data_IF_001514874294
#
_entry.id   IF_001514874294
#
_cell.length_a   1.000
_cell.length_b   1.000
_cell.length_c   1.000
_cell.angle_alpha   90.00
_cell.angle_beta   90.00
_cell.angle_gamma   90.00
#
_symmetry.space_group_name_H-M   'P 1'
#
loop_
_entity.id
_entity.type
_entity.pdbx_description
1 polymer ?
#
# COMPACT_ATOMS: atom_id res chain seq x y z
N UNK A 1 -15.17 -4.54 20.85
CA UNK A 1 -16.15 -3.35 20.55
C UNK A 1 -15.87 -2.24 19.99
N UNK A 2 -15.13 -1.68 20.87
CA UNK A 2 -14.08 -0.09 20.19
C UNK A 2 -13.73 -0.16 18.37
N UNK A 3 -13.16 -1.38 18.75
CA UNK A 3 -12.45 -1.51 16.70
C UNK A 3 -13.64 -1.64 16.28
N UNK A 4 -14.49 -2.70 15.93
CA UNK A 4 -15.98 -2.49 15.31
C UNK A 4 -17.18 -1.18 14.97
N UNK A 5 -17.11 -0.87 16.21
CA UNK A 5 -17.66 1.28 16.30
C UNK A 5 -17.13 1.70 15.10
N UNK A 6 -15.47 1.88 15.75
CA UNK A 6 -14.97 2.85 14.26
C UNK A 6 -14.81 2.33 13.20
N UNK A 7 -14.98 1.12 12.44
CA UNK A 7 -15.01 0.65 11.39
C UNK A 7 -16.56 0.87 10.88
N UNK A 8 -17.62 0.42 11.63
CA UNK A 8 -18.85 1.01 11.48
C UNK A 8 -19.15 2.80 10.97
N UNK A 9 -18.65 3.57 12.17
CA UNK A 9 -18.63 4.94 11.79
C UNK A 9 -17.60 5.64 10.35
N UNK A 10 -16.33 4.60 10.07
CA UNK A 10 -15.41 4.98 8.68
C UNK A 10 -16.66 4.74 7.72
N UNK A 11 -17.27 3.44 7.87
CA UNK A 11 -18.37 3.66 6.52
C UNK A 11 -19.73 4.15 6.37
N UNK A 12 -20.13 4.98 7.67
CA UNK A 12 -20.89 5.87 7.43
C UNK A 12 -20.53 6.78 7.17
N UNK A 13 -18.98 7.30 7.61
CA UNK A 13 -18.41 8.60 7.28
C UNK A 13 -18.53 8.28 5.32
N UNK A 14 -18.37 7.29 4.91
CA UNK A 14 -17.54 7.41 3.67
C UNK A 14 -18.80 7.35 2.47
N UNK A 15 -20.26 6.76 2.80
CA UNK A 15 -21.30 7.24 2.56
C UNK A 15 -21.89 8.24 2.87
N UNK A 16 -21.49 9.03 3.62
CA UNK A 16 -22.43 10.52 3.77
C UNK A 16 -21.50 11.50 3.19
N UNK A 17 -20.13 11.01 3.11
CA UNK A 17 -19.27 11.97 2.29
C UNK A 17 -19.41 11.89 0.38
N UNK A 18 -19.85 10.73 0.15
CA UNK A 18 -19.82 10.75 -1.52
C UNK A 18 -21.02 11.00 -1.76
N UNK A 19 -22.13 11.38 -1.02
CA UNK A 19 -23.08 12.02 -1.35
C UNK A 19 -23.37 13.15 -1.11
N UNK A 20 -22.42 13.75 0.12
CA UNK A 20 -22.62 15.12 0.18
C UNK A 20 -20.90 16.14 0.31
N UNK A 21 -20.08 15.62 0.00
CA UNK A 21 -18.92 16.04 -0.34
C UNK A 21 -18.91 17.74 -0.80
N UNK A 22 -19.90 18.18 -1.98
CA UNK A 22 -19.87 19.26 -2.19
C UNK A 22 -20.27 20.51 -1.07
N UNK A 23 -21.38 19.82 0.09
CA UNK A 23 -22.10 20.49 1.25
C UNK A 23 -20.98 21.00 2.14
N UNK A 24 -20.40 19.52 2.61
CA UNK A 24 -19.27 19.25 3.55
C UNK A 24 -18.01 20.21 3.03
N UNK A 25 -17.47 20.27 1.75
CA UNK A 25 -16.57 20.67 1.13
C UNK A 25 -15.06 20.16 2.23
N UNK A 26 -14.06 20.84 2.41
CA UNK A 26 -13.10 19.90 2.49
C UNK A 26 -12.96 19.13 4.23
N UNK A 27 -12.81 18.00 4.17
CA UNK A 27 -12.53 17.26 5.19
C UNK A 27 -11.21 17.92 6.11
N UNK A 28 -11.64 18.36 7.64
CA UNK A 28 -10.50 18.85 8.24
C UNK A 28 -9.45 18.23 8.84
N UNK A 29 -9.64 16.66 8.95
CA UNK A 29 -8.83 15.30 9.25
C UNK A 29 -8.52 14.50 8.21
N UNK A 30 -7.97 14.86 7.32
CA UNK A 30 -7.85 13.73 5.62
C UNK A 30 -5.76 13.78 6.67
N UNK A 31 -5.32 14.43 6.90
CA UNK A 31 -4.30 14.04 7.43
C UNK A 31 -4.39 13.34 8.53
N UNK A 32 -4.95 13.11 9.44
CA UNK A 32 -5.10 12.26 10.48
C UNK A 32 -5.94 10.82 9.96
N UNK A 33 -6.59 10.91 8.73
CA UNK A 33 -7.15 10.01 8.06
C UNK A 33 -5.44 9.12 7.55
N UNK A 34 -5.02 9.42 6.43
CA UNK A 34 -3.54 9.13 6.50
C UNK A 34 -2.43 8.13 7.23
N UNK A 35 -2.43 9.19 8.80
CA UNK A 35 -1.79 8.73 9.37
C UNK A 35 -1.85 7.41 10.04
N UNK A 36 -3.54 7.50 10.49
CA UNK A 36 -4.76 6.04 10.71
C UNK A 36 -3.99 4.87 9.82
N UNK A 37 -4.09 5.07 8.58
CA UNK A 37 -3.94 4.27 7.38
C UNK A 37 -2.44 3.68 7.55
N UNK A 38 -1.51 4.67 7.44
CA UNK A 38 -0.12 4.05 7.71
C UNK A 38 0.25 3.30 9.06
N UNK A 39 -0.35 3.59 10.34
CA UNK A 39 -0.41 3.22 11.66
C UNK A 39 -1.04 1.60 11.60
N UNK A 40 -2.13 2.04 11.28
CA UNK A 40 -2.77 0.98 11.61
C UNK A 40 -2.41 -1.02 11.32
N UNK A 41 -2.70 -1.98 11.94
CA UNK A 41 -2.05 -3.43 11.75
C UNK A 41 -3.71 -4.27 11.36
N UNK A 42 -4.79 -3.24 11.65
CA UNK A 42 -6.00 -3.82 11.09
C UNK A 42 -6.72 -4.00 9.89
N UNK A 43 -6.90 -5.33 8.97
CA UNK A 43 -7.36 -5.50 7.97
C UNK A 43 -8.11 -4.76 7.69
N UNK A 44 -9.65 -5.05 8.40
CA UNK A 44 -10.61 -4.36 8.08
C UNK A 44 -10.87 -2.92 8.35
N UNK A 45 -9.66 -2.12 9.52
CA UNK A 45 -9.79 -0.76 9.28
C UNK A 45 -8.79 -0.17 8.53
N UNK A 46 -8.03 -1.05 7.73
CA UNK A 46 -7.40 -0.57 6.40
C UNK A 46 -7.88 -0.25 5.64
N UNK A 47 -9.25 -1.21 5.12
CA UNK A 47 -9.88 -1.36 3.90
C UNK A 47 -10.75 -0.52 4.41
N UNK A 48 -11.58 -0.49 5.20
CA UNK A 48 -12.80 1.23 5.49
C UNK A 48 -11.95 2.84 5.19
N UNK A 49 -10.38 2.52 5.94
CA UNK A 49 -9.72 3.92 5.62
C UNK A 49 -9.47 4.31 3.71
N UNK A 50 -9.18 3.09 3.59
CA UNK A 50 -8.90 3.40 1.88
C UNK A 50 -10.15 3.56 1.08
N UNK A 51 -11.48 2.88 1.40
CA UNK A 51 -12.81 3.39 0.72
C UNK A 51 -13.14 4.83 1.24
N UNK A 52 -12.56 5.10 2.46
CA UNK A 52 -12.97 6.70 2.71
C UNK A 52 -11.79 7.94 1.93
N UNK A 53 -10.90 7.20 1.80
CA UNK A 53 -9.76 8.29 1.25
C UNK A 53 -10.45 8.24 -0.37
N UNK A 54 -10.89 6.69 -1.09
CA UNK A 54 -11.44 6.94 -2.59
C UNK A 54 -12.54 8.33 -2.31
N UNK A 55 -13.40 8.41 -1.40
CA UNK A 55 -14.17 9.33 -1.22
C UNK A 55 -13.87 11.24 -1.09
N UNK A 56 -12.57 11.10 -0.18
CA UNK A 56 -12.26 12.13 0.27
C UNK A 56 -11.28 12.90 -1.18
N UNK A 57 -10.72 12.21 -1.70
CA UNK A 57 -10.67 12.48 -3.16
C UNK A 57 -11.69 13.25 -4.25
N UNK A 58 -12.88 12.98 -3.97
CA UNK A 58 -13.69 14.02 -4.54
C UNK A 58 -13.80 15.88 -4.92
N UNK A 59 -12.62 16.11 -2.77
CA UNK A 59 -12.76 17.20 -3.47
C UNK A 59 -10.88 17.70 -3.21
N UNK A 60 -10.76 18.91 -4.07
CA UNK A 60 -9.57 19.00 -4.26
C UNK A 60 -8.58 19.55 -3.15
N UNK A 61 -9.00 20.10 -2.58
CA UNK A 61 -8.59 20.26 -1.33
C UNK A 61 -7.67 19.37 -0.39
N UNK A 62 -8.77 17.93 -0.14
CA UNK A 62 -7.74 17.00 0.52
C UNK A 62 -7.20 16.27 -0.43
N UNK A 63 -7.38 16.15 -1.93
CA UNK A 63 -6.29 15.85 -2.45
C UNK A 63 -4.93 16.65 -2.17
N UNK A 64 -4.93 17.65 -2.29
CA UNK A 64 -3.48 19.06 -1.69
C UNK A 64 -3.16 17.84 -0.53
N UNK A 65 -4.34 18.22 0.70
CA UNK A 65 -3.79 17.40 2.13
C UNK A 65 -2.44 16.35 2.49
N UNK A 66 -3.91 15.32 1.35
CA UNK A 66 -3.16 14.04 1.44
C UNK A 66 -1.55 13.46 0.81
N UNK A 67 -1.45 14.66 -0.57
CA UNK A 67 -0.09 15.15 -0.84
C UNK A 67 0.61 15.77 -0.49
N UNK A 68 0.54 16.40 0.19
CA UNK A 68 1.48 16.88 1.38
C UNK A 68 1.92 16.17 2.96
N UNK A 69 1.25 15.21 3.65
CA UNK A 69 0.74 14.73 4.52
C UNK A 69 2.07 13.22 3.70
N UNK A 70 2.15 12.98 2.84
CA UNK A 70 2.84 11.76 2.16
C UNK A 70 2.16 10.85 1.49
N UNK A 71 0.85 10.95 1.69
CA UNK A 71 0.00 9.61 1.68
C UNK A 71 0.31 8.89 0.41
N UNK A 72 0.94 9.78 -1.02
CA UNK A 72 0.89 8.92 -2.24
C UNK A 72 2.24 7.93 -1.64
N UNK A 73 2.96 7.74 -0.89
CA UNK A 73 4.02 7.07 -0.44
C UNK A 73 3.00 5.71 0.01
N UNK A 74 2.42 6.09 1.11
CA UNK A 74 1.55 4.96 2.33
C UNK A 74 0.85 4.33 1.04
N UNK A 75 0.10 4.66 0.43
CA UNK A 75 -0.92 3.84 -0.93
C UNK A 75 0.20 3.17 -2.01
N UNK A 76 1.26 3.70 -2.30
CA UNK A 76 1.69 2.57 -3.10
C UNK A 76 2.58 1.79 -1.95
N UNK A 77 2.79 2.11 -1.15
CA UNK A 77 3.25 0.73 0.19
C UNK A 77 2.43 -0.58 0.18
N UNK A 78 1.18 0.17 0.44
CA UNK A 78 -0.04 -0.80 0.72
C UNK A 78 -0.51 -1.79 -0.94
N UNK A 79 -0.13 -1.13 -2.14
CA UNK A 79 -0.35 -1.51 -3.43
C UNK A 79 0.50 -2.78 -3.46
N UNK A 80 1.89 -2.65 -3.19
CA UNK A 80 2.92 -3.97 -2.73
C UNK A 80 2.50 -5.24 -2.13
N UNK A 81 1.44 -5.33 -1.22
CA UNK A 81 0.72 -6.36 -1.25
C UNK A 81 0.06 -7.40 -2.20
N UNK A 82 -0.20 -6.72 -3.19
CA UNK A 82 -0.97 -7.23 -4.20
C UNK A 82 0.12 -8.60 -5.07
N UNK A 83 1.74 -8.69 -4.46
CA UNK A 83 2.30 -9.71 -4.62
C UNK A 83 2.26 -11.08 -4.08
N UNK A 84 1.41 -10.66 -2.83
CA UNK A 84 1.28 -11.78 -2.12
C UNK A 84 0.06 -12.55 -1.95
N UNK A 85 -0.76 -12.42 -3.37
CA UNK A 85 -1.70 -12.57 -3.73
C UNK A 85 -2.57 -13.90 -4.41
N UNK A 86 -2.28 -15.53 -3.58
CA UNK A 86 -1.90 -16.63 -3.51
C UNK A 86 -2.93 -17.27 -4.94
N UNK A 87 -4.68 -17.01 -4.88
CA UNK A 87 -5.22 -17.27 -5.35
C UNK A 87 -5.65 -16.29 -6.99
N UNK A 88 -4.49 -16.66 -7.71
CA UNK A 88 -4.91 -15.94 -8.84
C UNK A 88 -5.36 -17.00 -9.91
N UNK A 89 -6.15 -16.27 -10.71
CA UNK A 89 -6.75 -17.04 -11.87
C UNK A 89 -5.53 -17.14 -12.91
N UNK A 90 -4.65 -18.28 -12.92
CA UNK A 90 -3.67 -18.59 -14.31
C UNK A 90 -3.98 -18.37 -15.55
N UNK A 91 -4.08 -17.29 -16.18
CA UNK A 91 -4.32 -17.28 -17.46
C UNK A 91 -3.58 -17.92 -18.57
N UNK A 92 -3.98 -18.90 -19.04
CA UNK A 92 -2.80 -19.99 -19.55
C UNK A 92 -2.10 -19.55 -20.87
N UNK A 93 -1.50 -17.96 -21.03
CA UNK A 93 -1.09 -17.36 -22.17
C UNK A 93 0.24 -16.31 -21.87
N UNK A 94 1.09 -16.48 -21.84
CA UNK A 94 2.44 -15.87 -22.49
C UNK A 94 3.74 -16.57 -22.35
N UNK A 95 4.05 -17.16 -23.27
CA UNK A 95 5.28 -18.09 -23.49
C UNK A 95 6.43 -17.06 -23.42
N UNK A 96 6.24 -15.40 -23.13
CA UNK A 96 7.38 -14.29 -23.20
C UNK A 96 7.65 -13.86 -21.23
N UNK A 97 6.97 -14.45 -20.96
CA UNK A 97 6.74 -13.81 -19.56
C UNK A 97 8.44 -14.28 -18.50
N UNK A 98 8.97 -13.49 -17.73
CA UNK A 98 9.59 -13.44 -16.71
C UNK A 98 8.78 -14.20 -15.69
N UNK A 99 8.94 -16.15 -15.93
CA UNK A 99 8.06 -16.56 -14.45
C UNK A 99 9.15 -17.09 -13.92
N UNK A 100 8.72 -17.33 -12.70
CA UNK A 100 9.38 -18.48 -11.59
C UNK A 100 9.26 -19.74 -12.01
N UNK A 101 9.71 -20.98 -11.89
CA UNK A 101 9.26 -22.36 -12.02
C UNK A 101 8.06 -22.54 -10.89
N UNK A 102 6.88 -23.38 -11.42
CA UNK A 102 6.23 -23.74 -10.54
C UNK A 102 6.75 -24.58 -9.63
N UNK A 103 7.99 -24.75 -9.29
CA UNK A 103 8.85 -25.41 -7.76
C UNK A 103 9.41 -24.75 -7.12
N UNK A 104 9.46 -23.33 -7.65
CA UNK A 104 10.29 -22.30 -6.63
C UNK A 104 9.61 -21.35 -5.82
N UNK A 105 9.39 -21.94 -4.91
CA UNK A 105 9.07 -20.72 -3.92
C UNK A 105 9.28 -19.86 -2.97
N UNK A 106 9.46 -18.57 -3.59
CA UNK A 106 9.86 -17.39 -2.59
C UNK A 106 10.27 -17.42 -1.76
N UNK A 107 9.54 -17.66 -1.00
CA UNK A 107 9.53 -18.13 1.25
C UNK A 107 10.72 -18.33 1.60
N UNK A 108 11.42 -19.32 0.38
CA UNK A 108 12.26 -20.71 0.72
C UNK A 108 13.93 -19.25 0.79
N UNK A 109 14.10 -18.05 -0.41
CA UNK A 109 15.16 -17.60 -0.28
C UNK A 109 16.16 -16.45 1.21
N UNK A 110 17.01 -16.72 1.07
CA UNK A 110 17.40 -16.55 2.33
C UNK A 110 18.15 -15.15 2.70
N UNK A 111 16.95 -14.34 3.05
CA UNK A 111 17.61 -12.95 2.49
C UNK A 111 16.97 -11.93 3.51
N UNK A 112 16.63 -12.48 4.77
CA UNK A 112 16.22 -11.70 5.64
C UNK A 112 17.13 -11.79 6.75
N UNK A 113 17.30 -10.38 7.58
CA UNK A 113 18.14 -10.37 8.56
C UNK A 113 17.67 -9.89 9.73
N UNK A 114 18.04 -9.45 11.16
CA UNK A 114 17.39 -9.41 12.07
C UNK A 114 18.30 -8.73 13.20
N UNK A 115 18.06 -7.58 13.95
CA UNK A 115 19.42 -7.38 14.74
C UNK A 115 18.29 -7.76 16.39
N UNK A 116 19.82 -8.33 17.06
CA UNK A 116 18.98 -8.97 18.67
C UNK A 116 20.11 -7.71 19.98
N UNK A 117 19.41 -8.21 20.89
CA UNK A 117 19.56 -6.60 21.83
C UNK A 117 21.28 -6.20 21.62
N UNK A 118 22.09 -6.99 21.84
CA UNK A 118 23.66 -6.54 21.72
C UNK A 118 24.11 -6.11 20.45
N UNK A 119 23.47 -6.23 19.15
CA UNK A 119 23.40 -5.33 18.11
C UNK A 119 24.38 -6.34 17.18
N UNK A 120 24.22 -7.42 17.73
CA UNK A 120 24.53 -8.48 16.54
C UNK A 120 23.34 -8.77 15.43
N UNK A 121 24.27 -8.67 14.05
CA UNK A 121 23.29 -9.32 12.86
C UNK A 121 22.96 -10.72 12.78
N UNK A 122 21.97 -11.02 13.01
CA UNK A 122 21.72 -12.55 13.03
C UNK A 122 20.86 -12.58 11.61
N UNK A 123 21.33 -13.84 10.96
CA UNK A 123 20.78 -14.14 9.52
C UNK A 123 21.89 -14.61 8.56
N UNK A 124 21.32 -14.78 7.43
CA UNK A 124 20.49 -14.34 6.60
C UNK A 124 19.35 -15.77 6.66
N UNK A 125 17.93 -15.44 6.86
CA UNK A 125 17.26 -16.24 7.17
C UNK A 125 15.63 -15.69 5.84
N UNK A 126 15.25 -17.17 5.71
CA UNK A 126 13.87 -17.16 4.75
C UNK A 126 12.79 -16.62 5.36
N UNK A 127 12.00 -16.01 4.49
CA UNK A 127 10.51 -15.69 5.34
C UNK A 127 9.92 -16.79 6.36
N UNK A 128 9.98 -17.76 5.54
CA UNK A 128 9.46 -18.81 6.53
C UNK A 128 9.40 -18.86 7.80
N UNK A 129 11.25 -18.57 7.23
CA UNK A 129 11.94 -19.07 9.08
C UNK A 129 11.67 -18.30 9.91
N UNK A 130 11.32 -16.73 9.55
CA UNK A 130 10.93 -15.46 10.22
C UNK A 130 9.69 -15.71 10.81
N UNK A 131 8.86 -16.30 9.81
CA UNK A 131 7.30 -16.51 10.45
C UNK A 131 7.76 -17.49 11.77
N UNK A 132 8.12 -18.73 11.37
CA UNK A 132 8.02 -19.94 12.40
C UNK A 132 9.30 -19.04 13.53
N UNK A 133 9.96 -18.28 13.65
CA UNK A 133 10.62 -17.72 14.89
C UNK A 133 9.62 -16.43 15.43
N UNK A 134 8.76 -15.83 14.54
CA UNK A 134 7.26 -14.77 15.17
C UNK A 134 6.82 -15.55 16.33
N UNK A 135 6.76 -17.10 15.50
CA UNK A 135 5.41 -17.89 16.61
C UNK A 135 5.72 -18.42 17.61
N UNK A 136 7.40 -18.46 17.86
CA UNK A 136 8.02 -18.88 18.95
C UNK A 136 8.07 -17.72 20.10
N UNK A 137 8.00 -16.50 19.31
CA UNK A 137 7.84 -15.17 20.24
C UNK A 137 9.59 -14.71 20.12
N UNK A 138 10.27 -14.80 19.07
CA UNK A 138 11.66 -14.41 18.98
C UNK A 138 11.76 -12.94 18.88
N UNK A 139 11.24 -12.18 18.62
CA UNK A 139 10.95 -11.09 18.47
C UNK A 139 9.95 -9.96 19.19
N UNK A 140 10.34 -8.67 19.49
CA UNK A 140 9.99 -7.84 20.46
C UNK A 140 9.38 -6.19 19.03
N UNK A 141 8.70 -4.85 19.94
CA UNK A 141 8.51 -4.12 18.83
C UNK A 141 9.33 -3.58 18.24
N UNK A 142 10.67 -3.70 19.21
CA UNK A 142 11.89 -3.20 19.04
C UNK A 142 13.08 -3.03 18.07
N UNK A 143 12.33 -4.76 17.55
CA UNK A 143 13.62 -5.63 16.41
C UNK A 143 13.34 -4.71 15.75
N UNK A 144 14.44 -4.71 15.07
CA UNK A 144 14.47 -4.41 13.38
C UNK A 144 15.06 -5.34 12.82
N UNK A 145 14.91 -5.29 11.28
CA UNK A 145 14.88 -6.09 10.03
C UNK A 145 15.16 -5.15 9.04
N UNK A 146 16.55 -6.28 8.37
CA UNK A 146 16.97 -5.60 7.39
C UNK A 146 17.19 -6.37 5.83
N UNK A 147 17.08 -6.26 4.66
CA UNK A 147 17.18 -7.39 3.55
C UNK A 147 17.62 -6.23 2.71
N UNK A 148 18.18 -6.86 1.48
CA UNK A 148 19.23 -5.97 0.15
C UNK A 148 17.87 -5.42 -0.37
N UNK A 149 17.84 -4.26 -0.95
CA UNK A 149 17.09 -3.18 -1.34
C UNK A 149 16.38 -2.53 0.07
N UNK A 150 16.95 -2.62 0.95
CA UNK A 150 16.37 -2.11 1.84
C UNK A 150 17.35 -0.16 1.97
N UNK A 151 16.63 0.45 2.27
CA UNK A 151 17.16 1.74 2.50
C UNK A 151 18.23 1.83 4.14
N UNK A 152 17.46 0.82 4.91
CA UNK A 152 17.94 0.22 6.04
C UNK A 152 17.71 -0.34 7.20
N UNK A 153 18.14 -0.61 8.79
CA UNK A 153 17.75 -1.21 9.66
C UNK A 153 15.94 -0.70 9.87
N UNK A 154 14.89 -1.10 9.68
CA UNK A 154 13.64 -0.82 10.08
C UNK A 154 12.88 -2.09 11.03
N UNK A 155 11.71 -1.56 12.17
CA UNK A 155 11.00 -2.07 12.54
C UNK A 155 9.81 -2.80 11.39
N UNK A 156 9.03 -4.09 12.59
CA UNK A 156 8.69 -5.07 11.68
C UNK A 156 6.82 -4.30 10.81
N UNK A 157 6.60 -3.14 11.69
CA UNK A 157 5.59 -2.06 11.81
C UNK A 157 6.11 -1.48 10.20
N UNK A 158 7.36 -1.19 9.82
CA UNK A 158 7.67 -0.01 8.76
C UNK A 158 8.07 -0.99 7.61
N UNK A 159 7.94 -1.94 7.17
CA UNK A 159 8.22 -3.57 6.62
C UNK A 159 6.46 -3.54 6.02
N UNK A 160 6.14 -3.21 4.87
CA UNK A 160 5.00 -3.48 4.73
C UNK A 160 4.54 -5.39 4.18
N UNK A 161 5.51 -6.38 3.78
CA UNK A 161 5.01 -7.65 3.67
C UNK A 161 5.37 -8.02 5.37
N UNK A 162 6.23 -7.65 6.24
CA UNK A 162 6.42 -7.84 7.68
C UNK A 162 4.97 -7.61 8.27
N UNK A 163 4.69 -6.32 8.07
CA UNK A 163 3.32 -5.80 9.01
C UNK A 163 2.19 -6.26 8.39
N UNK A 164 2.01 -6.56 7.32
CA UNK A 164 1.20 -7.34 6.94
C UNK A 164 0.58 -8.71 7.14
N UNK A 165 1.85 -9.60 6.94
CA UNK A 165 1.87 -10.99 6.95
C UNK A 165 2.18 -11.46 8.49
N UNK A 166 2.71 -10.60 9.60
CA UNK A 166 3.19 -11.76 11.12
C UNK A 166 2.36 -10.37 11.80
N UNK A 167 2.05 -8.88 11.87
CA UNK A 167 1.44 -8.26 12.95
C UNK A 167 -0.10 -7.84 12.51
N UNK A 168 -0.63 -8.33 11.33
CA UNK A 168 -1.77 -7.94 11.11
C UNK A 168 -2.95 -8.37 11.63
N UNK A 169 -3.66 -7.55 12.69
CA UNK A 169 -5.36 -8.59 12.80
C UNK A 169 -6.78 -8.87 12.14
N UNK A 170 -7.38 -8.89 12.60
CA UNK A 170 -8.78 -8.63 11.29
C UNK A 170 -9.08 -9.51 10.11
N UNK A 171 -10.17 -9.85 9.94
CA UNK A 171 -10.75 -9.86 8.35
C UNK A 171 -10.38 -9.17 7.53
N UNK A 172 -10.04 -8.81 6.64
CA UNK A 172 -9.76 -8.26 5.14
C UNK A 172 -11.21 -7.99 4.79
N UNK A 173 -11.69 -7.08 4.21
CA UNK A 173 -13.02 -6.95 3.44
C UNK A 173 -12.23 -6.69 2.01
N UNK A 174 -11.29 -6.64 1.69
CA UNK A 174 -10.80 -6.79 0.37
C UNK A 174 -9.82 -7.41 0.20
N UNK A 175 -9.66 -8.33 -1.15
CA UNK A 175 -8.65 -9.06 -1.52
C UNK A 175 -7.35 -8.54 -1.74
N UNK A 176 -6.11 -9.20 -1.81
CA UNK A 176 -4.96 -8.08 -2.20
C UNK A 176 -5.17 -7.42 -3.51
N UNK A 177 -5.53 -8.23 -4.83
CA UNK A 177 -5.93 -7.31 -5.72
C UNK A 177 -6.97 -6.73 -5.86
N UNK A 178 -7.95 -6.43 -5.54
CA UNK A 178 -8.67 -5.68 -5.23
C UNK A 178 -8.79 -4.07 -4.49
N UNK A 179 -7.74 -4.42 -3.15
CA UNK A 179 -7.04 -3.70 -2.58
C UNK A 179 -6.12 -2.81 -3.43
N UNK A 180 -5.41 -3.31 -4.51
CA UNK A 180 -4.39 -2.38 -5.36
C UNK A 180 -4.90 -2.06 -6.61
N UNK A 181 -5.97 -2.90 -6.99
CA UNK A 181 -7.12 -1.94 -7.92
C UNK A 181 -7.29 -0.82 -7.09
N UNK A 182 -8.30 -0.89 -6.25
CA UNK A 182 -8.55 0.16 -5.75
C UNK A 182 -7.47 1.48 -4.84
N UNK A 183 -6.53 1.41 -4.87
CA UNK A 183 -5.43 2.26 -4.56
C UNK A 183 -4.94 2.66 -6.19
N UNK A 184 -4.95 1.70 -7.21
CA UNK A 184 -4.65 2.81 -8.39
C UNK A 184 -5.59 3.54 -8.87
N UNK A 185 -7.30 3.17 -8.71
CA UNK A 185 -7.91 4.44 -9.11
C UNK A 185 -8.30 5.15 -8.09
N UNK A 186 -7.93 5.69 -6.99
CA UNK A 186 -7.10 6.08 -6.18
C UNK A 186 -6.26 7.83 -6.88
N UNK A 187 -5.19 6.63 -7.02
CA UNK A 187 -4.28 7.60 -7.55
C UNK A 187 -4.60 7.54 -9.00
N UNK A 188 -4.85 7.33 -9.77
CA UNK A 188 -5.06 8.00 -11.28
C UNK A 188 -6.97 9.28 -11.28
N UNK A 189 -7.54 8.88 -10.26
CA UNK A 189 -8.07 9.93 -9.69
C UNK A 189 -7.74 11.25 -9.32
N UNK A 190 -6.85 10.87 -8.58
CA UNK A 190 -5.90 12.49 -8.04
C UNK A 190 -5.02 12.58 -9.13
N UNK A 191 -4.44 12.19 -9.93
CA UNK A 191 -3.90 12.75 -11.04
C UNK A 191 -4.63 13.34 -12.39
N UNK A 192 -5.96 12.88 -12.24
CA UNK A 192 -6.84 13.61 -13.58
C UNK A 192 -7.07 14.76 -12.85
N UNK A 193 -7.28 14.89 -11.55
CA UNK A 193 -7.80 16.40 -10.88
C UNK A 193 -6.08 17.68 -11.08
N UNK A 194 -5.22 16.62 -11.55
CA UNK A 194 -4.03 17.65 -11.84
C UNK A 194 -3.51 17.25 -13.27
N UNK A 195 -4.15 18.23 -14.38
CA UNK A 195 -3.51 17.80 -15.65
C UNK A 195 -2.15 17.83 -16.30
N UNK A 196 -1.64 17.83 -16.83
CA UNK A 196 -0.12 18.05 -17.06
C UNK A 196 -0.12 18.74 -18.34
N UNK A 197 -1.24 18.75 -19.06
CA UNK A 197 -1.78 19.55 -20.10
C UNK A 197 -2.54 20.95 -20.08
N UNK A 198 -2.08 21.78 -20.59
CA UNK A 198 -3.81 22.80 -20.22
C UNK A 198 -4.76 22.72 -21.80
N UNK A 199 -6.00 22.54 -20.85
CA UNK A 199 -7.36 22.14 -21.52
C UNK A 199 -7.52 22.52 -23.14
N UNK A 200 -6.85 23.98 -23.16
CA UNK A 200 -7.54 25.06 -23.91
C UNK A 200 -6.43 24.90 -25.55
N UNK A 201 -4.97 24.65 -24.79
CA UNK A 201 -3.99 25.36 -25.88
C UNK A 201 -3.22 23.69 -25.66
N UNK A 202 -3.72 22.84 -25.21
CA UNK A 202 -2.68 21.43 -25.45
C UNK A 202 -1.29 21.91 -24.67
N UNK A 203 -0.48 22.86 -24.19
CA UNK A 203 1.13 22.79 -23.97
C UNK A 203 0.98 22.08 -22.36
N UNK A 204 2.20 21.36 -22.68
CA UNK A 204 2.42 20.86 -21.48
C UNK A 204 2.84 21.75 -20.20
N UNK A 205 1.92 21.53 -18.79
CA UNK A 205 2.37 22.56 -17.55
C UNK A 205 3.51 21.50 -16.95
N UNK A 206 4.56 22.90 -16.74
CA UNK A 206 5.69 22.60 -16.13
C UNK A 206 5.99 23.73 -15.42
N UNK A 207 6.33 23.20 -13.86
CA UNK A 207 6.58 21.95 -13.45
C UNK A 207 5.69 21.06 -13.33
N UNK A 208 5.62 19.65 -13.94
CA UNK A 208 4.48 18.72 -13.42
C UNK A 208 3.92 18.81 -11.92
N UNK A 209 2.59 18.28 -12.26
CA UNK A 209 1.78 18.39 -10.81
C UNK A 209 2.55 17.83 -10.10
N UNK A 210 2.46 18.02 -8.95
CA UNK A 210 3.38 17.48 -7.38
C UNK A 210 2.90 15.47 -7.34
N UNK A 211 1.60 15.26 -7.53
CA UNK A 211 1.24 13.88 -7.76
C UNK A 211 2.08 13.13 -8.35
N UNK A 212 2.78 14.05 -10.02
CA UNK A 212 3.19 12.96 -10.90
C UNK A 212 4.40 13.03 -10.31
N UNK A 213 4.88 14.17 -9.85
CA UNK A 213 6.42 13.82 -9.92
C UNK A 213 6.77 12.72 -8.79
N UNK A 214 5.91 12.92 -7.33
CA UNK A 214 6.12 11.85 -6.45
C UNK A 214 5.95 10.34 -6.75
N UNK A 215 5.01 9.94 -7.70
CA UNK A 215 4.92 9.22 -8.15
C UNK A 215 6.00 8.55 -9.07
N UNK A 216 7.31 9.85 -9.71
CA UNK A 216 8.36 9.32 -10.23
C UNK A 216 9.09 9.20 -9.74
N UNK A 217 9.02 9.68 -8.18
CA UNK A 217 10.50 9.52 -7.10
C UNK A 217 10.67 8.08 -7.08
N UNK A 218 11.81 7.77 -6.96
CA UNK A 218 13.00 6.34 -6.94
C UNK A 218 12.29 5.64 -5.56
N UNK A 219 11.95 6.02 -4.51
CA UNK A 219 10.96 4.94 -3.72
C UNK A 219 9.92 4.35 -3.93
N UNK A 220 8.74 5.42 -5.19
CA UNK A 220 7.95 4.70 -5.79
C UNK A 220 7.51 4.15 -6.82
N UNK A 221 8.43 4.52 -7.97
CA UNK A 221 8.55 4.43 -9.09
C UNK A 221 8.48 2.31 -9.71
N UNK A 222 9.81 1.46 -9.00
CA UNK A 222 9.91 0.73 -8.56
C UNK A 222 8.79 0.16 -8.67
N UNK A 223 8.05 0.04 -7.36
CA UNK A 223 6.98 -0.70 -7.09
C UNK A 223 6.00 -0.62 -7.55
N UNK A 224 5.57 0.48 -8.47
CA UNK A 224 4.58 0.71 -9.58
C UNK A 224 4.68 -0.10 -10.78
N UNK A 225 6.03 -0.22 -10.97
CA UNK A 225 6.66 -0.94 -11.93
C UNK A 225 6.59 -2.76 -11.86
N UNK A 226 6.79 -3.22 -11.00
CA UNK A 226 6.63 -4.31 -9.66
C UNK A 226 5.57 -4.66 -10.17
N UNK A 227 4.40 -3.95 -9.95
CA UNK A 227 2.96 -4.50 -10.43
C UNK A 227 2.80 -5.21 -11.69
N UNK A 228 3.18 -4.80 -12.56
CA UNK A 228 3.00 -5.16 -13.83
C UNK A 228 3.81 -6.57 -14.04
N UNK A 229 4.41 -7.00 -12.68
CA UNK A 229 4.76 -8.54 -12.77
C UNK A 229 3.98 -9.20 -11.86
N UNK A 230 3.01 -8.48 -11.38
CA UNK A 230 2.07 -9.23 -10.57
C UNK A 230 1.17 -10.40 -11.85
N UNK A 231 1.42 -9.86 -12.93
CA UNK A 231 0.50 -10.34 -14.30
C UNK A 231 -0.78 -10.40 -14.13
N UNK A 232 -1.13 -9.84 -13.64
CA UNK A 232 -3.15 -9.83 -12.85
C UNK A 232 -3.73 -8.69 -14.27
N UNK A 233 -4.40 -9.12 -14.74
CA UNK A 233 -5.25 -8.47 -16.07
C UNK A 233 -6.14 -7.49 -15.62
N UNK A 234 -6.47 -7.20 -13.99
CA UNK A 234 -7.28 -6.37 -13.60
C UNK A 234 -6.27 -5.60 -13.32
N UNK A 235 -4.89 -5.51 -12.77
CA UNK A 235 -3.91 -4.30 -12.42
C UNK A 235 -3.06 -3.97 -14.04
N UNK A 236 -2.72 -4.29 -14.88
CA UNK A 236 -1.92 -3.91 -15.70
C UNK A 236 -2.55 -3.85 -16.75
N UNK A 237 -4.18 -4.02 -17.32
CA UNK A 237 -5.11 -3.27 -18.02
C UNK A 237 -6.18 -2.72 -17.46
N UNK A 238 -5.85 -1.93 -15.73
CA UNK A 238 -7.05 -0.87 -15.10
C UNK A 238 -6.13 0.60 -16.07
#
# INVERSE_FOLDING_TARGET
>A
KQASMKSMCLQAMTIVYARHYEIIGPFNDTKHIILMLDRTIDKCERDRLLMFISKLILNHRNVRDIIDCGGIKTLIQLMCLAHLHINRAQVPLASNVIESSSTMTRENEKEWYYGKQDKEKVGPYSFNEIKDLNKEGAFDAKTRFWAQGLDGWKTMDRIPQLKWSLLASGQSLLNDSELAVTILSILTSMCELYPSRDQVTGAIIRPFPKIKRLLNDPTCLPHLSQLLLTFDPTLVEN
#
